data_IF_140089890212
#
_entry.id   IF_140089890212
#
_cell.length_a   1.000
_cell.length_b   1.000
_cell.length_c   1.000
_cell.angle_alpha   90.00
_cell.angle_beta   90.00
_cell.angle_gamma   90.00
#
_symmetry.space_group_name_H-M   'P 1'
#
loop_
_entity.id
_entity.type
_entity.pdbx_description
1 polymer ?
#
# COMPACT_ATOMS: atom_id res chain seq x y z
N UNK A 1 12.04 2.88 -1.68
CA UNK A 1 11.38 2.72 -0.47
C UNK A 1 12.86 2.59 0.38
N UNK A 2 13.53 1.57 0.48
CA UNK A 2 14.15 0.95 1.80
C UNK A 2 15.56 2.00 2.02
N UNK A 3 16.49 2.26 1.14
CA UNK A 3 17.30 3.27 1.30
C UNK A 3 17.41 4.63 1.79
N UNK A 4 15.77 5.84 1.42
CA UNK A 4 15.56 6.56 1.88
C UNK A 4 15.18 6.32 3.53
N UNK A 5 14.53 5.24 3.56
CA UNK A 5 13.70 4.86 5.36
C UNK A 5 15.25 4.56 6.15
N UNK A 6 15.93 4.06 5.70
CA UNK A 6 17.20 3.63 6.10
C UNK A 6 18.26 4.79 6.55
N UNK A 7 18.09 5.33 5.67
CA UNK A 7 18.73 6.97 6.17
C UNK A 7 17.83 7.87 7.26
N UNK A 8 16.58 7.60 7.48
CA UNK A 8 15.91 8.65 8.13
C UNK A 8 15.78 7.94 9.64
N UNK A 9 16.73 6.47 9.34
CA UNK A 9 16.90 6.09 10.49
C UNK A 9 17.58 7.16 11.98
N UNK A 10 16.82 6.55 13.26
CA UNK A 10 17.34 7.69 14.34
C UNK A 10 16.65 8.88 14.37
N UNK A 11 15.73 9.19 12.92
CA UNK A 11 15.12 10.63 12.93
C UNK A 11 13.46 10.81 13.50
N UNK A 12 12.83 11.55 14.83
CA UNK A 12 11.88 11.40 15.12
C UNK A 12 10.69 12.06 13.73
N UNK A 13 10.73 11.75 12.61
CA UNK A 13 10.19 11.73 11.59
C UNK A 13 9.01 10.70 11.18
N UNK A 14 7.49 10.96 11.15
CA UNK A 14 7.12 10.55 10.36
C UNK A 14 7.04 9.71 9.20
N UNK A 15 7.69 7.85 8.78
CA UNK A 15 7.37 7.59 7.40
C UNK A 15 6.61 7.08 6.78
N UNK A 16 6.03 7.42 5.37
CA UNK A 16 4.87 6.05 5.00
C UNK A 16 5.19 5.96 3.57
N UNK A 17 4.69 5.03 3.25
CA UNK A 17 4.75 4.87 1.48
C UNK A 17 3.25 5.21 0.84
N UNK A 18 3.88 5.06 -0.75
CA UNK A 18 2.81 5.03 -1.57
C UNK A 18 1.70 3.49 -1.70
N UNK A 19 0.52 4.11 -1.43
CA UNK A 19 0.22 2.32 -1.21
C UNK A 19 0.23 1.61 -3.04
N UNK A 20 0.56 0.45 -2.72
CA UNK A 20 0.96 -0.39 -3.53
C UNK A 20 -0.64 -1.29 -4.04
N UNK A 21 -1.02 -1.35 -5.24
CA UNK A 21 -2.21 -2.50 -5.74
C UNK A 21 -2.99 -1.67 -6.91
N UNK A 22 -4.17 -2.61 -7.16
CA UNK A 22 -4.74 -2.27 -8.73
C UNK A 22 -5.20 -1.07 -8.64
N UNK A 23 -5.40 -0.22 -9.74
CA UNK A 23 -5.80 1.28 -9.95
C UNK A 23 -7.09 1.17 -9.93
N UNK A 24 -7.61 2.78 -9.90
CA UNK A 24 -9.14 3.21 -9.61
C UNK A 24 -9.69 2.44 -11.22
N UNK A 25 -10.30 1.86 -11.68
CA UNK A 25 -10.90 1.47 -12.68
C UNK A 25 -10.36 0.06 -13.47
N UNK A 26 -9.45 -0.29 -12.83
CA UNK A 26 -8.68 -1.55 -13.11
C UNK A 26 -9.80 -2.62 -13.06
N UNK A 27 -10.07 -4.04 -14.09
CA UNK A 27 -10.81 -4.92 -14.17
C UNK A 27 -9.50 -5.77 -13.14
N UNK A 28 -10.22 -6.62 -12.27
CA UNK A 28 -9.52 -7.76 -11.33
C UNK A 28 -8.88 -9.03 -12.78
N UNK A 29 -9.31 -9.38 -13.50
CA UNK A 29 -9.09 -10.09 -14.54
C UNK A 29 -7.82 -10.16 -15.03
N UNK A 30 -7.48 -8.50 -14.99
CA UNK A 30 -6.48 -8.41 -16.16
C UNK A 30 -5.29 -7.49 -15.07
N UNK A 31 -5.77 -8.02 -13.86
CA UNK A 31 -4.46 -7.39 -13.09
C UNK A 31 -3.65 -8.88 -12.73
N UNK A 32 -2.14 -8.12 -12.80
CA UNK A 32 -0.97 -9.52 -12.41
C UNK A 32 -1.41 -10.08 -11.25
N UNK A 33 -0.83 -11.25 -11.13
CA UNK A 33 -1.38 -11.86 -9.88
C UNK A 33 -0.63 -11.79 -8.47
N UNK A 34 0.72 -10.94 -8.68
CA UNK A 34 1.88 -10.25 -7.62
C UNK A 34 0.80 -9.22 -7.06
N UNK A 35 0.38 -8.36 -7.66
CA UNK A 35 0.14 -7.09 -7.28
C UNK A 35 -1.73 -7.49 -6.61
N UNK A 36 -2.23 -8.34 -7.55
CA UNK A 36 -3.63 -8.53 -7.02
C UNK A 36 -3.17 -10.03 -5.66
N UNK A 37 -2.23 -10.56 -5.13
CA UNK A 37 -2.00 -11.20 -3.64
C UNK A 37 -1.67 -10.03 -3.33
N UNK A 38 -0.65 -8.87 -3.66
CA UNK A 38 -0.42 -8.10 -2.72
C UNK A 38 -1.68 -6.86 -1.89
N UNK A 39 -2.88 -6.76 -2.75
CA UNK A 39 -3.62 -5.84 -2.18
C UNK A 39 -4.91 -6.58 -1.80
N UNK A 40 -4.79 -8.12 -2.14
CA UNK A 40 -5.17 -8.81 -0.88
C UNK A 40 -4.84 -8.86 0.89
N UNK A 41 -3.63 -9.45 0.22
CA UNK A 41 -2.87 -9.00 1.87
C UNK A 41 -2.74 -7.94 2.31
N UNK A 42 -2.91 -6.61 1.82
CA UNK A 42 -2.90 -5.62 2.64
C UNK A 42 -4.14 -4.66 2.75
N UNK A 43 -4.98 -5.52 2.43
CA UNK A 43 -6.32 -4.46 1.66
C UNK A 43 -6.58 -4.21 3.49
N UNK A 44 -7.58 -3.15 3.11
CA UNK A 44 -7.99 -2.10 4.44
C UNK A 44 -9.52 -2.88 4.57
N UNK A 45 -9.98 -3.38 5.40
CA UNK A 45 -11.49 -3.38 5.83
C UNK A 45 -12.09 -2.09 5.72
N UNK A 46 -13.47 -1.99 4.93
CA UNK A 46 -14.30 -1.09 4.86
C UNK A 46 -14.98 -0.31 5.91
N UNK A 47 -14.69 -0.95 6.79
CA UNK A 47 -15.41 0.33 8.14
C UNK A 47 -14.34 0.67 8.45
N UNK A 48 -12.96 1.03 8.41
CA UNK A 48 -12.02 1.01 8.84
C UNK A 48 -11.69 2.47 7.72
N UNK A 49 -12.33 2.40 6.48
CA UNK A 49 -11.86 3.03 5.58
C UNK A 49 -12.95 4.54 5.64
N UNK A 50 -14.19 4.12 6.56
CA UNK A 50 -14.84 5.45 6.82
C UNK A 50 -14.56 6.32 7.92
N UNK A 51 -13.75 6.04 8.75
CA UNK A 51 -13.53 6.56 9.86
C UNK A 51 -12.42 7.53 9.84
N UNK A 52 -12.49 8.92 9.53
CA UNK A 52 -11.80 10.39 9.26
C UNK A 52 -11.54 10.83 10.78
#
# INVERSE_FOLDING_TARGET
NFYIFKQLEGMEIKTSTIARGISVGDELEYADEVTLGRSITNRIPFENSMKS
#
